data_IF_197739511350
#
_entry.id   IF_197739511350
#
_cell.length_a   1.000
_cell.length_b   1.000
_cell.length_c   1.000
_cell.angle_alpha   90.00
_cell.angle_beta   90.00
_cell.angle_gamma   90.00
#
_symmetry.space_group_name_H-M   'P 1'
#
loop_
_entity.id
_entity.type
_entity.pdbx_description
1 polymer ?
#
# COMPACT_ATOMS: atom_id res chain seq x y z
N UNK A 1 -14.60 -7.90 -3.64
CA UNK A 1 -12.99 -7.78 -3.73
C UNK A 1 -12.44 -8.22 -4.57
N UNK A 2 -11.69 -7.90 -5.53
CA UNK A 2 -11.01 -8.66 -6.36
C UNK A 2 -9.38 -8.59 -5.99
N UNK A 3 -8.77 -9.81 -6.20
CA UNK A 3 -7.52 -10.06 -5.99
C UNK A 3 -6.52 -9.22 -6.74
N UNK A 4 -7.36 -9.07 -8.30
CA UNK A 4 -5.93 -8.21 -8.83
C UNK A 4 -5.38 -7.02 -8.18
N UNK A 5 -6.77 -6.42 -7.73
CA UNK A 5 -6.58 -4.95 -7.30
C UNK A 5 -5.70 -4.94 -5.74
N UNK A 6 -5.79 -6.14 -5.02
CA UNK A 6 -5.15 -6.24 -3.84
C UNK A 6 -3.52 -6.50 -4.04
N UNK A 7 -3.11 -7.46 -5.44
CA UNK A 7 -1.80 -7.86 -5.95
C UNK A 7 -1.32 -6.40 -6.62
N UNK A 8 -1.94 -5.67 -6.77
CA UNK A 8 -1.49 -4.15 -7.38
C UNK A 8 -0.95 -3.48 -6.04
N UNK A 9 -1.71 -3.20 -5.23
CA UNK A 9 -1.59 -2.72 -4.11
C UNK A 9 -0.60 -3.18 -3.50
N UNK A 10 -0.57 -4.19 -3.33
CA UNK A 10 1.00 -4.55 -2.54
C UNK A 10 1.98 -5.25 -3.20
N UNK A 11 1.88 -5.42 -4.86
CA UNK A 11 3.08 -4.92 -5.84
C UNK A 11 3.55 -3.64 -5.53
N UNK A 12 3.12 -2.30 -5.88
CA UNK A 12 2.98 -1.21 -5.19
C UNK A 12 3.75 -0.55 -4.34
N UNK A 13 3.70 -1.30 -3.30
CA UNK A 13 3.99 -1.09 -2.14
C UNK A 13 5.64 -1.77 -1.58
N UNK A 14 5.15 -3.17 -2.39
CA UNK A 14 7.01 -3.79 -2.38
C UNK A 14 8.10 -3.14 -3.65
N UNK A 15 7.46 -2.26 -4.53
CA UNK A 15 7.90 -1.38 -5.55
C UNK A 15 8.54 -0.19 -4.43
N UNK A 16 7.94 0.42 -3.65
CA UNK A 16 8.36 1.17 -2.96
C UNK A 16 9.14 1.45 -1.71
N UNK A 17 9.07 -0.32 -1.11
CA UNK A 17 9.92 -0.52 -0.03
C UNK A 17 11.64 -0.92 -0.91
N UNK A 18 11.02 -1.36 -2.22
CA UNK A 18 12.76 -1.83 -2.93
C UNK A 18 13.40 -0.33 -3.31
N UNK A 19 12.61 0.49 -3.58
CA UNK A 19 13.12 2.27 -3.68
C UNK A 19 13.74 2.09 -2.33
N UNK A 20 13.03 2.19 -1.69
CA UNK A 20 13.09 2.92 0.08
C UNK A 20 14.50 2.54 0.61
N UNK A 21 15.12 1.11 0.13
CA UNK A 21 15.93 0.32 0.59
C UNK A 21 16.94 0.35 -0.31
N UNK A 22 16.76 0.70 -1.74
CA UNK A 22 17.51 1.23 -2.87
C UNK A 22 18.07 2.59 -2.76
N UNK A 23 17.39 3.61 -2.21
CA UNK A 23 17.55 5.18 -2.67
C UNK A 23 18.31 5.45 -0.83
N UNK A 24 17.90 4.85 -0.21
CA UNK A 24 18.30 5.43 1.20
C UNK A 24 17.41 6.56 1.93
N UNK A 25 16.33 6.57 0.97
CA UNK A 25 15.25 7.90 1.63
C UNK A 25 14.83 7.36 2.80
N UNK A 26 14.98 8.70 3.61
CA UNK A 26 14.13 8.10 4.77
C UNK A 26 12.73 8.55 4.72
N UNK A 27 11.67 8.33 3.84
CA UNK A 27 10.51 8.35 3.64
C UNK A 27 10.22 6.68 3.48
N UNK A 28 9.53 6.09 4.56
CA UNK A 28 8.98 4.76 4.64
C UNK A 28 8.29 4.24 3.26
N UNK A 29 8.78 2.74 2.54
CA UNK A 29 8.37 2.43 1.81
C UNK A 29 7.10 2.31 1.03
N UNK A 30 6.09 1.89 2.21
CA UNK A 30 4.66 2.21 1.61
C UNK A 30 4.32 3.78 1.53
N UNK A 31 4.75 4.86 1.67
CA UNK A 31 4.25 6.20 1.49
C UNK A 31 5.06 6.55 -0.10
N UNK A 32 6.13 5.57 -0.34
CA UNK A 32 6.52 5.71 -1.73
C UNK A 32 5.61 4.91 -3.10
N UNK A 33 5.01 3.54 -2.37
CA UNK A 33 4.33 3.06 -3.05
C UNK A 33 2.78 3.60 -3.18
N UNK A 34 2.28 4.44 -2.57
CA UNK A 34 1.18 4.93 -2.81
C UNK A 34 1.51 6.26 -3.65
N UNK A 35 2.09 6.86 -3.16
CA UNK A 35 2.80 7.64 -4.42
C UNK A 35 3.12 7.06 -6.08
N UNK A 36 3.58 5.51 -6.37
CA UNK A 36 3.67 5.27 -7.52
C UNK A 36 2.08 4.89 -7.57
N UNK A 37 1.13 4.39 -6.70
CA UNK A 37 -0.03 4.01 -7.32
C UNK A 37 -0.84 5.31 -7.66
N UNK A 38 -0.42 6.87 -7.09
CA UNK A 38 -1.18 7.74 -7.07
C UNK A 38 -0.34 8.43 -8.90
N UNK A 39 0.45 8.07 -8.97
CA UNK A 39 1.21 8.51 -10.53
C UNK A 39 0.75 7.37 -11.76
N UNK A 40 0.23 6.49 -11.27
CA UNK A 40 -0.88 5.48 -12.01
C UNK A 40 -1.76 5.64 -12.09
N UNK A 41 -2.36 6.38 -11.75
CA UNK A 41 -3.91 7.02 -11.12
C UNK A 41 -4.20 7.69 -12.05
N UNK A 42 -3.20 9.25 -11.99
CA UNK A 42 -2.81 9.96 -13.02
C UNK A 42 -3.03 9.65 -14.29
N UNK A 43 -2.21 8.97 -14.86
CA UNK A 43 -1.78 8.65 -15.86
C UNK A 43 -2.95 7.66 -16.59
N UNK A 44 -3.80 6.63 -15.83
CA UNK A 44 -4.85 5.99 -16.30
C UNK A 44 -5.92 6.63 -16.41
N UNK A 45 -6.40 8.37 -16.00
CA UNK A 45 -7.17 9.48 -15.60
C UNK A 45 -8.04 9.08 -14.75
N UNK A 46 -8.27 8.44 -14.16
CA UNK A 46 -9.20 7.71 -12.99
C UNK A 46 -9.25 6.70 -12.18
N UNK A 47 -9.99 6.64 -11.04
CA UNK A 47 -9.68 5.33 -9.99
C UNK A 47 -10.64 4.59 -10.13
N UNK A 48 -10.62 3.59 -10.74
CA UNK A 48 -11.75 2.69 -11.05
C UNK A 48 -12.25 1.78 -9.73
N UNK A 49 -13.78 1.70 -9.35
CA UNK A 49 -14.51 1.00 -8.19
C UNK A 49 -14.11 0.13 -7.87
N UNK A 50 -13.36 -1.02 -8.79
CA UNK A 50 -12.66 -1.57 -7.92
C UNK A 50 -11.61 -1.83 -7.48
N UNK A 51 -11.16 -0.70 -7.27
CA UNK A 51 -9.74 -0.12 -7.02
C UNK A 51 -10.17 0.44 -4.90
N UNK A 52 -11.24 1.16 -5.27
CA UNK A 52 -11.80 2.01 -4.19
C UNK A 52 -12.49 1.20 -3.24
N UNK A 53 -13.07 0.20 -3.71
CA UNK A 53 -14.12 -1.03 -2.95
C UNK A 53 -12.79 -2.50 -2.77
N UNK A 54 -12.21 -2.18 -2.75
CA UNK A 54 -10.91 -3.36 -2.13
C UNK A 54 -9.93 -2.47 -1.33
N UNK A 55 -9.42 -0.65 -1.82
CA UNK A 55 -8.76 0.08 -0.71
C UNK A 55 -10.09 -0.44 0.66
N UNK A 56 -11.09 0.28 0.59
CA UNK A 56 -12.43 0.24 1.52
C UNK A 56 -12.22 -1.17 2.71
N UNK A 57 -11.91 -1.87 1.52
CA UNK A 57 -12.31 -3.06 2.29
C UNK A 57 -11.00 -3.78 3.37
N UNK A 58 -9.74 -3.01 3.18
CA UNK A 58 -8.31 -2.84 3.54
C UNK A 58 -8.56 -1.85 4.73
N UNK A 59 -9.26 -1.11 4.77
CA UNK A 59 -9.28 0.02 5.68
C UNK A 59 -10.26 -0.03 6.44
N UNK A 60 -11.46 -1.08 6.48
CA UNK A 60 -12.35 -1.69 7.09
C UNK A 60 -11.77 -2.50 8.09
N UNK A 61 -10.77 -3.52 7.75
CA UNK A 61 -9.78 -4.42 8.48
C UNK A 61 -8.64 -3.95 8.83
N UNK A 62 -8.44 -2.80 8.71
CA UNK A 62 -7.07 -1.85 9.44
C UNK A 62 -6.63 -2.27 10.46
N UNK A 63 -8.07 -2.21 11.94
CA UNK A 63 -8.13 -2.38 12.92
C UNK A 63 -6.84 -3.84 13.66
N UNK A 64 -7.34 -4.65 12.44
CA UNK A 64 -6.72 -5.93 12.80
C UNK A 64 -4.86 -6.12 11.80
N UNK A 65 -5.01 -5.47 11.05
CA UNK A 65 -3.74 -5.22 10.64
C UNK A 65 -2.52 -4.21 11.45
N UNK A 66 -3.17 -3.65 11.87
CA UNK A 66 -2.60 -2.50 13.09
C UNK A 66 -2.15 -2.99 14.84
N UNK A 67 -3.13 -4.07 15.38
CA UNK A 67 -2.86 -4.92 16.42
C UNK A 67 -1.56 -5.53 16.09
N UNK A 68 -1.18 -6.59 15.05
CA UNK A 68 -0.35 -7.50 15.25
C UNK A 68 0.86 -6.45 14.67
N UNK A 69 0.55 -5.56 14.08
CA UNK A 69 2.07 -4.76 13.48
C UNK A 69 2.60 -4.05 14.74
N UNK A 70 1.47 -3.16 15.96
CA UNK A 70 1.49 -2.82 16.94
C UNK A 70 2.56 -3.71 18.00
N UNK A 71 2.06 -5.29 18.63
CA UNK A 71 2.56 -6.00 19.05
C UNK A 71 3.83 -6.30 18.52
N UNK A 72 4.41 -6.42 17.05
CA UNK A 72 5.18 -6.60 16.81
C UNK A 72 6.58 -5.91 16.69
N UNK A 73 6.19 -4.42 17.12
CA UNK A 73 7.00 -3.43 17.32
C UNK A 73 7.55 -3.52 18.86
N UNK A 74 6.90 -4.13 19.83
CA UNK A 74 6.69 -3.64 21.05
C UNK A 74 7.45 -5.24 21.76
N UNK A 75 7.64 -5.78 20.72
CA UNK A 75 8.88 -7.03 21.07
C UNK A 75 10.83 -7.04 20.82
N UNK A 76 10.74 -5.70 20.29
CA UNK A 76 11.78 -4.75 20.10
C UNK A 76 11.95 -3.84 20.65
#
# INVERSE_FOLDING_TARGET
MSLAFLTLILALQLAGEILHLALGVPVPGPVIGMGLLFVGLLVKGGVPRSLETTAFGILENLSLLFVPAGVGVMLY
#
